data_IF_816175422705
#
_entry.id   IF_816175422705
#
_cell.length_a   1.000
_cell.length_b   1.000
_cell.length_c   1.000
_cell.angle_alpha   90.00
_cell.angle_beta   90.00
_cell.angle_gamma   90.00
#
_symmetry.space_group_name_H-M   'P 1'
#
loop_
_entity.id
_entity.type
_entity.pdbx_description
1 polymer ?
#
# COMPACT_ATOMS: atom_id res chain seq x y z
N UNK A 1 -11.73 -16.54 26.36
CA UNK A 1 -10.08 -15.79 26.86
C UNK A 1 -9.22 -17.59 26.42
N UNK A 2 -8.10 -16.51 26.20
CA UNK A 2 -7.30 -18.36 25.59
C UNK A 2 -6.98 -18.73 24.17
N UNK A 3 -7.13 -18.12 23.29
CA UNK A 3 -6.17 -18.43 22.25
C UNK A 3 -5.87 -17.45 21.27
N UNK A 4 -5.35 -16.16 21.42
CA UNK A 4 -4.81 -15.21 21.23
C UNK A 4 -3.45 -15.58 21.68
N UNK A 5 -2.49 -16.60 20.93
CA UNK A 5 -1.01 -16.46 21.32
C UNK A 5 -0.74 -17.57 20.15
N UNK A 6 -0.19 -17.22 18.96
CA UNK A 6 0.94 -17.75 17.92
C UNK A 6 0.69 -17.20 16.52
N UNK A 7 0.99 -15.91 16.02
CA UNK A 7 1.98 -15.75 15.41
C UNK A 7 2.94 -15.11 15.71
N UNK A 8 3.82 -16.05 16.24
CA UNK A 8 5.73 -15.94 16.70
C UNK A 8 6.17 -16.74 15.20
N UNK A 9 5.76 -15.78 14.27
CA UNK A 9 7.25 -15.75 12.58
C UNK A 9 8.34 -15.16 13.29
N UNK A 10 9.08 -15.80 14.54
CA UNK A 10 10.15 -15.45 14.66
C UNK A 10 11.45 -15.27 13.24
N UNK A 11 11.78 -14.50 12.73
CA UNK A 11 11.74 -13.86 11.22
C UNK A 11 13.62 -14.55 11.66
N UNK A 12 13.92 -15.46 10.14
CA UNK A 12 14.84 -16.22 10.71
C UNK A 12 16.14 -15.76 11.05
N UNK A 13 17.10 -16.65 12.17
CA UNK A 13 18.41 -16.10 12.85
C UNK A 13 19.50 -15.33 11.91
N UNK A 14 19.71 -15.35 10.44
CA UNK A 14 20.56 -14.63 10.05
C UNK A 14 20.30 -13.48 9.43
N UNK A 15 18.93 -12.98 10.00
CA UNK A 15 18.30 -11.44 9.81
C UNK A 15 19.16 -10.74 10.48
N UNK A 16 18.92 -11.17 11.94
CA UNK A 16 19.16 -10.47 13.12
C UNK A 16 20.55 -10.00 13.20
N UNK A 17 21.43 -10.65 12.85
CA UNK A 17 23.20 -10.68 12.53
C UNK A 17 23.39 -9.65 11.19
N UNK A 18 22.80 -9.25 10.67
CA UNK A 18 23.03 -8.01 9.59
C UNK A 18 22.21 -6.85 10.47
N UNK A 19 21.83 -6.93 11.17
CA UNK A 19 21.20 -5.69 11.97
C UNK A 19 22.55 -5.04 12.86
N UNK A 20 22.75 -6.39 13.73
CA UNK A 20 24.00 -6.40 14.78
C UNK A 20 25.05 -5.74 13.65
N UNK A 21 25.40 -6.07 12.41
CA UNK A 21 26.92 -5.82 12.21
C UNK A 21 26.77 -4.39 12.13
N UNK A 22 25.18 -3.59 11.05
CA UNK A 22 25.20 -2.26 10.84
C UNK A 22 25.43 -1.79 12.03
N UNK A 23 25.15 -1.90 12.91
CA UNK A 23 24.72 -1.55 14.87
C UNK A 23 26.35 -1.23 15.21
N UNK A 24 26.96 -2.32 15.21
CA UNK A 24 28.06 -2.11 15.27
C UNK A 24 29.02 -1.77 14.72
N UNK A 25 29.15 -1.81 13.56
CA UNK A 25 29.74 -0.59 12.22
C UNK A 25 29.45 0.90 12.22
N UNK A 26 28.20 1.40 12.35
CA UNK A 26 27.47 2.47 13.26
C UNK A 26 27.79 3.42 14.19
N UNK A 27 27.93 2.55 15.27
CA UNK A 27 28.74 2.94 16.30
C UNK A 27 29.76 3.03 16.52
N UNK A 28 30.69 1.96 15.94
CA UNK A 28 32.19 2.52 15.55
C UNK A 28 32.67 3.81 14.90
N UNK A 29 31.94 3.64 13.95
CA UNK A 29 32.12 5.18 13.13
C UNK A 29 31.62 6.69 13.32
N UNK A 30 30.85 6.68 14.64
CA UNK A 30 30.38 7.38 15.99
C UNK A 30 32.11 7.72 16.52
N UNK A 31 32.12 6.84 17.15
CA UNK A 31 33.70 6.83 17.91
C UNK A 31 34.51 7.67 17.32
N UNK A 32 34.76 6.94 16.24
CA UNK A 32 35.98 6.80 15.03
C UNK A 32 36.15 8.34 14.95
N UNK A 33 34.74 8.55 13.87
CA UNK A 33 34.62 10.82 13.48
C UNK A 33 34.64 11.42 15.05
N UNK A 34 34.18 10.73 15.79
CA UNK A 34 34.25 12.11 17.38
C UNK A 34 35.22 11.87 17.65
N UNK A 35 36.87 11.02 17.67
CA UNK A 35 37.99 11.44 17.78
C UNK A 35 38.73 12.01 16.81
N UNK A 36 38.54 11.67 15.39
CA UNK A 36 38.92 12.29 14.26
C UNK A 36 38.28 14.09 14.10
N UNK A 37 37.49 14.60 15.15
CA UNK A 37 36.58 15.39 14.84
C UNK A 37 35.84 16.02 13.46
N UNK A 38 35.68 14.40 13.35
CA UNK A 38 34.64 14.38 11.57
C UNK A 38 33.16 14.70 12.17
N UNK A 39 32.56 15.67 12.00
CA UNK A 39 31.11 15.78 12.51
C UNK A 39 29.95 15.01 11.67
N UNK A 40 30.47 14.79 10.09
CA UNK A 40 29.60 14.27 9.11
C UNK A 40 29.35 12.89 9.31
N UNK A 41 30.65 12.59 9.41
CA UNK A 41 30.05 10.42 9.86
C UNK A 41 29.56 10.81 11.08
N UNK A 42 29.70 11.23 11.59
CA UNK A 42 28.38 11.29 13.08
C UNK A 42 27.32 11.44 12.82
N UNK A 43 26.64 12.28 11.57
CA UNK A 43 25.17 12.75 11.56
C UNK A 43 24.78 12.00 10.31
N UNK A 44 25.48 11.17 9.39
CA UNK A 44 25.22 10.04 8.28
C UNK A 44 24.82 8.52 9.43
N UNK A 45 26.10 8.63 10.47
CA UNK A 45 25.63 7.19 11.42
C UNK A 45 24.23 7.15 12.30
N UNK A 46 23.80 8.19 13.04
CA UNK A 46 22.82 9.05 13.92
C UNK A 46 21.53 8.21 13.39
N UNK A 47 21.00 8.57 12.02
CA UNK A 47 19.54 8.05 11.50
C UNK A 47 20.02 6.63 11.33
N UNK A 48 21.29 5.87 10.87
CA UNK A 48 21.67 4.47 11.03
C UNK A 48 21.17 3.53 12.54
N UNK A 49 21.54 4.28 13.18
CA UNK A 49 21.75 3.80 14.67
C UNK A 49 20.44 4.01 14.95
N UNK A 50 19.21 5.18 14.83
CA UNK A 50 18.06 5.04 15.34
C UNK A 50 17.03 3.92 14.86
N UNK A 51 17.58 3.98 13.32
CA UNK A 51 16.42 2.48 12.45
C UNK A 51 16.62 1.10 13.22
N UNK A 52 17.79 1.04 13.32
CA UNK A 52 18.55 -0.26 13.74
C UNK A 52 18.09 -0.32 15.54
N UNK A 53 17.65 0.65 16.32
CA UNK A 53 17.58 1.07 17.62
C UNK A 53 15.98 0.38 17.57
N UNK A 54 15.33 1.21 16.74
CA UNK A 54 13.84 0.77 16.40
C UNK A 54 13.34 -0.75 16.31
N UNK A 55 13.90 -1.19 15.36
CA UNK A 55 14.04 -2.70 14.96
C UNK A 55 14.29 -3.63 16.45
N UNK A 56 15.20 -3.43 17.16
CA UNK A 56 15.98 -4.19 18.07
C UNK A 56 14.74 -3.59 19.15
N UNK A 57 14.16 -2.53 19.58
CA UNK A 57 13.61 -2.34 20.60
C UNK A 57 11.91 -3.13 20.60
N UNK A 58 11.62 -3.04 19.28
CA UNK A 58 10.31 -3.39 18.70
C UNK A 58 10.47 -5.21 18.41
N UNK A 59 11.59 -5.55 18.99
CA UNK A 59 11.30 -7.24 18.80
C UNK A 59 11.31 -7.59 17.48
N UNK A 60 11.89 -7.12 16.51
CA UNK A 60 11.82 -7.71 15.11
C UNK A 60 10.04 -7.26 14.72
N UNK A 61 9.36 -6.12 15.25
CA UNK A 61 7.96 -6.11 14.75
C UNK A 61 8.29 -5.16 13.30
N UNK A 62 9.22 -4.71 13.60
CA UNK A 62 9.84 -3.63 12.59
C UNK A 62 10.54 -4.12 11.38
N UNK A 63 10.78 -3.77 9.93
CA UNK A 63 10.96 -4.66 9.52
C UNK A 63 11.82 -4.13 8.50
N UNK A 64 12.84 -3.91 8.04
CA UNK A 64 13.96 -2.97 7.09
C UNK A 64 14.17 -4.04 6.30
N UNK A 65 14.31 -3.65 4.65
CA UNK A 65 14.82 -4.55 3.99
C UNK A 65 16.14 -4.81 3.62
N UNK A 66 16.74 -5.74 3.62
CA UNK A 66 18.03 -6.34 3.98
C UNK A 66 19.09 -5.61 2.86
N UNK A 67 18.31 -4.74 1.36
CA UNK A 67 19.20 -4.60 0.83
C UNK A 67 18.90 -2.82 0.88
N UNK A 68 18.28 -2.11 2.14
CA UNK A 68 18.49 -0.72 2.63
C UNK A 68 19.70 -1.07 3.95
N UNK A 69 19.45 -2.51 4.21
CA UNK A 69 20.79 -2.34 5.06
C UNK A 69 22.56 -2.37 4.82
N UNK A 70 22.26 -3.17 3.30
CA UNK A 70 23.46 -3.42 2.54
C UNK A 70 23.93 -1.79 2.35
N UNK A 71 22.42 -0.98 1.45
CA UNK A 71 22.97 0.04 1.05
C UNK A 71 23.71 0.56 2.50
N UNK A 72 23.25 0.97 3.23
CA UNK A 72 23.58 1.94 4.18
C UNK A 72 25.04 1.39 4.81
N UNK A 73 25.26 0.24 5.04
CA UNK A 73 26.69 -0.69 5.21
C UNK A 73 27.45 0.12 4.21
N UNK A 74 27.16 0.21 3.18
CA UNK A 74 28.21 0.24 1.85
C UNK A 74 28.53 2.03 2.35
N UNK A 75 27.73 2.59 2.10
CA UNK A 75 27.70 4.18 2.49
C UNK A 75 28.80 4.27 3.87
N UNK A 76 28.78 3.78 5.03
CA UNK A 76 29.22 3.93 6.47
C UNK A 76 30.59 3.86 5.90
N UNK A 77 30.81 2.54 5.28
CA UNK A 77 32.32 1.96 4.83
C UNK A 77 33.28 2.89 4.09
N UNK A 78 32.45 3.28 2.91
CA UNK A 78 32.49 3.91 1.68
C UNK A 78 33.29 5.69 1.98
N UNK A 79 32.19 5.86 3.34
CA UNK A 79 33.20 7.29 4.36
C UNK A 79 33.84 6.87 4.84
N UNK A 80 34.25 5.79 5.86
CA UNK A 80 35.65 5.25 6.29
C UNK A 80 36.47 5.04 5.50
N UNK A 81 36.37 4.96 3.99
CA UNK A 81 37.66 4.17 3.52
C UNK A 81 38.22 5.64 2.81
N UNK A 82 37.26 6.97 2.44
CA UNK A 82 37.33 8.13 1.37
C UNK A 82 38.34 8.88 2.42
N UNK A 83 38.17 8.80 3.88
CA UNK A 83 38.51 9.60 4.90
C UNK A 83 39.66 9.01 5.93
N UNK A 84 39.68 7.87 6.34
CA UNK A 84 40.93 7.40 6.62
C UNK A 84 42.38 6.49 5.34
N UNK A 85 41.86 6.83 3.80
CA UNK A 85 43.02 6.87 2.96
C UNK A 85 43.64 8.07 3.19
N UNK A 86 45.33 7.60 2.94
CA UNK A 86 46.20 8.63 3.32
C UNK A 86 46.35 9.81 1.76
N UNK A 87 45.70 9.13 0.81
CA UNK A 87 45.88 9.99 -0.76
C UNK A 87 44.89 11.05 -0.64
N UNK A 88 44.46 11.63 -0.72
CA UNK A 88 43.79 12.99 -0.88
C UNK A 88 42.94 12.35 -2.28
N UNK A 89 43.77 11.94 -3.26
CA UNK A 89 42.97 11.63 -4.74
C UNK A 89 42.04 10.40 -4.53
N UNK A 90 42.01 10.06 -3.27
CA UNK A 90 41.24 8.56 -2.77
C UNK A 90 40.27 9.24 -2.53
N UNK A 91 40.30 9.99 -1.41
CA UNK A 91 38.92 10.94 -0.94
C UNK A 91 38.56 11.33 -2.01
N UNK A 92 38.65 11.83 -2.97
CA UNK A 92 37.95 12.64 -4.56
C UNK A 92 37.12 11.66 -4.66
N UNK A 93 37.35 10.21 -4.80
CA UNK A 93 37.03 9.21 -5.58
C UNK A 93 35.56 8.44 -4.65
N UNK A 94 36.28 7.80 -3.36
CA UNK A 94 35.38 7.09 -2.66
C UNK A 94 34.35 8.18 -1.70
N UNK A 95 34.72 9.65 -1.65
CA UNK A 95 33.51 10.71 -0.87
C UNK A 95 32.85 10.73 -2.27
N UNK A 96 33.35 10.80 -3.22
CA UNK A 96 31.84 11.23 -4.44
C UNK A 96 31.08 9.92 -4.44
N UNK A 97 31.42 8.95 -4.82
CA UNK A 97 30.25 7.45 -4.62
C UNK A 97 30.28 7.47 -3.45
N UNK A 98 30.46 8.05 -1.89
CA UNK A 98 29.58 7.77 -0.85
C UNK A 98 28.95 8.37 -0.80
N UNK A 99 28.67 9.69 -1.61
CA UNK A 99 27.90 10.95 -1.49
C UNK A 99 26.77 10.53 -2.33
N UNK A 100 27.10 9.97 -4.02
CA UNK A 100 26.42 9.48 -4.69
C UNK A 100 25.16 8.16 -3.92
N UNK A 101 26.03 7.46 -3.27
CA UNK A 101 25.11 6.14 -2.60
C UNK A 101 24.45 7.12 -1.63
N UNK A 102 24.76 7.73 -0.72
CA UNK A 102 24.08 8.40 0.15
C UNK A 102 22.77 9.10 -0.68
N UNK A 103 22.62 9.85 -1.24
CA UNK A 103 21.98 10.64 -2.51
C UNK A 103 20.80 9.30 -2.52
N UNK A 104 21.44 7.81 -3.00
CA UNK A 104 20.68 7.32 -3.17
C UNK A 104 19.46 6.89 -2.09
N UNK A 105 19.99 6.55 -1.21
CA UNK A 105 19.34 6.05 -0.29
C UNK A 105 18.83 7.08 0.64
N UNK A 106 18.88 8.67 0.50
CA UNK A 106 18.13 9.56 0.91
C UNK A 106 16.81 9.50 -0.26
N UNK A 107 17.42 9.40 -1.63
CA UNK A 107 16.21 9.07 -2.55
C UNK A 107 15.12 8.42 -2.21
N UNK A 108 15.30 6.89 -1.83
CA UNK A 108 14.34 5.79 -1.21
C UNK A 108 14.19 6.26 0.25
N UNK A 109 14.60 6.96 1.19
CA UNK A 109 14.06 7.83 2.43
C UNK A 109 13.00 8.63 1.63
N UNK A 110 12.91 9.79 0.93
CA UNK A 110 12.06 10.29 0.24
C UNK A 110 10.89 9.80 -0.36
N UNK A 111 11.19 8.32 -1.07
CA UNK A 111 9.94 7.45 -0.98
C UNK A 111 8.86 7.05 -0.25
N UNK A 112 9.70 6.60 0.46
CA UNK A 112 9.40 5.80 2.14
C UNK A 112 7.89 6.89 2.47
N UNK A 113 8.80 8.18 2.94
CA UNK A 113 8.05 9.44 3.21
C UNK A 113 6.72 9.85 2.69
N UNK A 114 7.07 10.12 0.99
CA UNK A 114 5.48 10.16 0.37
C UNK A 114 4.99 8.83 -0.13
N UNK A 115 5.40 7.95 -0.49
CA UNK A 115 4.49 6.85 -0.04
C UNK A 115 3.57 6.71 1.14
N UNK A 116 4.34 6.85 2.42
CA UNK A 116 3.55 6.75 3.56
C UNK A 116 2.35 7.66 3.54
N UNK A 117 2.75 8.92 3.17
CA UNK A 117 1.90 10.20 3.16
C UNK A 117 0.37 10.09 2.06
N UNK A 118 1.07 9.40 0.65
CA UNK A 118 0.20 8.90 -0.26
C UNK A 118 -0.93 7.88 0.07
N UNK A 119 -0.47 6.70 0.93
CA UNK A 119 -1.11 5.51 1.03
C UNK A 119 -2.64 5.79 1.36
N UNK A 120 -2.84 6.79 1.77
CA UNK A 120 -4.01 7.55 2.54
C UNK A 120 -5.23 7.92 1.03
N UNK A 121 -4.42 7.86 -0.05
CA UNK A 121 -5.40 8.34 -0.95
C UNK A 121 -4.87 7.01 -2.29
N UNK A 122 -6.44 6.07 -2.04
CA UNK A 122 -6.08 4.69 -2.92
C UNK A 122 -5.90 5.10 -4.25
N UNK A 123 -4.88 4.36 -5.03
CA UNK A 123 -4.71 4.91 -6.36
C UNK A 123 -3.24 6.19 -7.13
N UNK A 124 -3.77 6.74 -6.02
CA UNK A 124 -3.09 8.26 -6.34
C UNK A 124 -1.40 8.04 -6.80
N UNK A 125 -0.51 7.03 -6.58
CA UNK A 125 0.56 6.89 -6.91
C UNK A 125 0.79 6.24 -8.18
N UNK A 126 -0.60 6.07 -8.58
CA UNK A 126 -1.09 5.31 -10.15
C UNK A 126 -0.91 6.08 -11.21
N UNK A 127 -1.69 7.17 -11.00
CA UNK A 127 -1.81 8.01 -11.84
C UNK A 127 -1.07 9.31 -11.85
N UNK A 128 -0.47 9.42 -10.65
CA UNK A 128 0.63 10.71 -10.92
C UNK A 128 2.04 10.04 -10.25
N UNK A 129 2.52 9.23 -10.69
CA UNK A 129 4.03 8.73 -10.43
C UNK A 129 5.01 9.69 -10.81
N UNK A 130 5.05 10.82 -11.95
CA UNK A 130 5.96 11.85 -11.69
C UNK A 130 5.71 12.56 -10.32
N UNK A 131 4.77 12.88 -9.79
CA UNK A 131 4.22 13.84 -8.70
C UNK A 131 5.15 13.03 -7.32
N UNK A 132 4.80 11.88 -7.33
CA UNK A 132 5.30 10.70 -6.63
C UNK A 132 6.99 10.84 -6.65
N UNK A 133 7.33 10.80 -7.53
CA UNK A 133 9.21 10.71 -7.96
C UNK A 133 9.53 12.06 -7.74
N UNK A 134 8.82 13.47 -7.99
CA UNK A 134 9.52 14.76 -7.84
C UNK A 134 9.48 14.83 -6.18
N UNK A 135 8.88 14.82 -6.00
CA UNK A 135 8.42 15.40 -4.09
C UNK A 135 9.22 14.35 -3.64
N UNK A 136 9.58 13.02 -4.29
CA UNK A 136 10.70 12.04 -3.01
C UNK A 136 11.62 13.05 -3.34
N UNK A 137 12.41 12.93 -4.53
CA UNK A 137 13.29 13.44 -5.02
C UNK A 137 13.61 14.74 -3.88
N UNK A 138 12.63 15.79 -3.70
CA UNK A 138 12.61 16.87 -3.39
C UNK A 138 12.81 17.03 -1.80
N UNK A 139 12.55 15.93 -1.51
CA UNK A 139 12.39 15.89 -0.18
C UNK A 139 13.66 15.10 0.31
N UNK A 140 14.48 13.99 -0.67
CA UNK A 140 16.10 13.44 -0.20
C UNK A 140 16.78 14.52 -0.29
N UNK A 141 16.88 15.35 -1.42
CA UNK A 141 17.53 16.30 -1.30
C UNK A 141 17.67 17.81 -0.41
N UNK A 142 16.78 17.53 0.30
CA UNK A 142 16.32 18.77 1.58
C UNK A 142 16.91 18.84 2.54
N UNK A 143 16.77 16.88 2.59
CA UNK A 143 16.87 16.02 3.72
C UNK A 143 18.54 16.25 4.23
N UNK A 144 19.37 15.96 2.41
CA UNK A 144 20.93 16.21 2.34
C UNK A 144 21.29 17.70 2.75
N UNK A 145 20.71 18.47 2.08
CA UNK A 145 21.18 20.00 2.94
C UNK A 145 20.69 20.29 3.94
N UNK A 146 19.95 19.43 4.57
CA UNK A 146 19.90 20.16 6.13
C UNK A 146 21.32 19.46 6.97
N UNK A 147 21.22 18.05 6.55
CA UNK A 147 22.81 17.41 7.34
C UNK A 147 23.74 18.14 6.80
N UNK A 148 24.39 18.68 5.76
CA UNK A 148 25.49 19.51 5.22
C UNK A 148 25.45 20.95 5.98
N UNK A 149 24.03 21.76 6.39
CA UNK A 149 24.31 23.16 7.15
C UNK A 149 24.95 22.59 8.49
N UNK A 150 23.85 21.66 9.27
CA UNK A 150 23.93 21.12 10.46
C UNK A 150 25.67 21.02 10.75
N UNK A 151 26.31 19.95 9.44
CA UNK A 151 27.72 19.82 9.45
C UNK A 151 28.50 21.19 9.51
N UNK A 152 28.33 22.11 8.89
CA UNK A 152 29.26 23.74 8.80
C UNK A 152 28.48 24.08 9.86
N UNK A 153 27.37 24.35 10.63
CA UNK A 153 27.53 24.75 11.78
C UNK A 153 28.75 24.44 12.96
N UNK A 154 28.38 23.03 13.30
CA UNK A 154 28.89 21.52 14.09
C UNK A 154 30.53 22.74 13.90
N UNK A 155 31.29 22.66 12.85
CA UNK A 155 32.60 22.88 12.24
C UNK A 155 33.05 23.82 12.96
N UNK A 156 31.98 25.18 11.94
CA UNK A 156 32.37 26.33 12.67
C UNK A 156 32.53 26.80 13.81
N UNK A 157 31.58 25.79 14.83
CA UNK A 157 31.26 26.47 16.55
C UNK A 157 33.39 25.74 17.16
N UNK A 158 33.55 25.01 16.27
CA UNK A 158 35.03 24.06 16.79
C UNK A 158 35.87 24.53 16.59
N UNK A 159 35.97 25.31 14.96
CA UNK A 159 37.07 25.75 14.43
C UNK A 159 37.31 27.51 15.08
N UNK A 160 38.20 27.39 16.22
CA UNK A 160 38.28 29.05 16.11
C UNK A 160 39.74 29.51 15.63
N UNK A 161 39.79 29.10 13.97
CA UNK A 161 40.75 29.49 13.22
C UNK A 161 40.65 29.35 12.01
N UNK A 162 39.95 29.74 11.67
CA UNK A 162 39.81 30.12 9.62
C UNK A 162 39.34 29.48 8.69
N UNK A 163 38.12 29.85 7.97
CA UNK A 163 37.45 29.31 7.00
C UNK A 163 38.75 28.29 6.36
N UNK A 164 38.55 27.90 6.24
CA UNK A 164 39.22 26.29 4.83
C UNK A 164 38.77 27.34 3.35
N UNK A 165 39.20 28.15 2.57
CA UNK A 165 38.95 28.69 1.23
C UNK A 165 37.94 27.75 0.13
N UNK A 166 38.47 26.16 0.38
CA UNK A 166 37.80 25.15 -0.28
C UNK A 166 36.69 24.42 0.07
N UNK A 167 36.33 25.05 1.50
CA UNK A 167 34.98 24.56 1.90
C UNK A 167 33.92 24.44 1.30
N UNK A 168 33.32 25.37 0.30
CA UNK A 168 32.11 26.03 -0.90
C UNK A 168 32.10 24.87 -1.68
N UNK A 169 33.45 24.59 -2.28
CA UNK A 169 33.64 23.81 -3.45
C UNK A 169 33.64 22.24 -3.28
N UNK A 170 33.89 21.98 -2.09
CA UNK A 170 33.51 20.81 -1.38
C UNK A 170 32.43 20.19 -1.16
N UNK A 171 31.45 21.48 -0.57
CA UNK A 171 29.28 20.89 0.38
C UNK A 171 28.86 21.74 -1.33
N UNK A 172 29.37 21.62 -2.51
CA UNK A 172 28.73 21.91 -3.39
C UNK A 172 28.44 20.80 -4.84
N UNK A 173 30.09 20.15 -4.62
CA UNK A 173 30.62 18.58 -5.08
C UNK A 173 29.40 17.83 -4.14
N UNK A 174 29.27 17.53 -3.20
CA UNK A 174 28.73 17.03 -2.18
C UNK A 174 27.11 16.60 -2.34
N UNK A 175 26.61 18.11 -2.60
CA UNK A 175 25.04 18.40 -3.04
C UNK A 175 25.19 17.57 -4.50
N UNK A 176 25.61 17.94 -5.24
CA UNK A 176 25.80 17.76 -6.62
C UNK A 176 25.53 15.71 -6.61
N UNK A 177 26.17 15.56 -5.95
CA UNK A 177 26.48 14.06 -5.58
C UNK A 177 25.49 13.32 -5.75
N UNK A 178 24.79 14.12 -4.25
CA UNK A 178 23.68 13.48 -3.65
C UNK A 178 22.74 13.62 -4.71
N UNK A 179 22.56 14.93 -5.34
CA UNK A 179 21.48 15.21 -6.82
C UNK A 179 21.35 14.04 -7.53
N UNK A 180 22.50 13.41 -8.04
CA UNK A 180 22.51 12.59 -9.25
C UNK A 180 21.98 11.40 -8.26
N UNK A 181 22.21 10.55 -7.28
CA UNK A 181 22.45 9.63 -6.73
C UNK A 181 20.50 9.28 -6.14
N UNK A 182 19.97 10.93 -5.81
CA UNK A 182 18.87 10.62 -5.19
C UNK A 182 17.99 10.62 -6.77
N UNK A 183 18.20 11.65 -7.42
CA UNK A 183 17.44 11.91 -9.01
C UNK A 183 17.66 10.15 -9.47
N UNK A 184 18.63 9.88 -9.78
CA UNK A 184 19.11 8.27 -10.31
C UNK A 184 17.86 7.17 -9.64
N UNK A 185 17.59 6.91 -8.32
CA UNK A 185 16.74 6.24 -7.83
C UNK A 185 15.47 6.41 -7.62
N UNK A 186 14.94 7.84 -7.90
CA UNK A 186 13.72 8.12 -8.40
C UNK A 186 13.08 8.38 -9.67
N UNK A 187 14.26 8.36 -10.78
CA UNK A 187 14.23 8.13 -12.35
C UNK A 187 14.42 6.74 -12.25
N UNK A 188 14.67 5.99 -11.63
CA UNK A 188 14.50 4.16 -11.96
C UNK A 188 13.34 3.61 -11.02
N UNK A 189 12.62 4.63 -10.16
CA UNK A 189 11.13 4.33 -9.74
C UNK A 189 10.01 4.64 -10.61
N UNK A 190 10.62 5.71 -10.92
CA UNK A 190 9.79 6.28 -12.15
C UNK A 190 9.61 5.14 -13.05
N UNK A 191 10.49 4.85 -13.94
CA UNK A 191 10.65 4.15 -15.09
C UNK A 191 10.23 2.42 -14.70
N UNK A 192 10.35 2.07 -13.63
CA UNK A 192 10.29 0.30 -13.14
C UNK A 192 8.93 0.24 -11.78
N UNK A 193 8.04 1.30 -12.63
CA UNK A 193 7.05 1.20 -11.37
C UNK A 193 5.79 0.13 -11.37
N UNK A 194 6.20 -0.73 -12.99
CA UNK A 194 5.45 -1.34 -13.05
C UNK A 194 6.01 -2.91 -13.03
N UNK A 195 7.18 -3.03 -13.05
CA UNK A 195 8.32 -4.06 -13.00
C UNK A 195 8.80 -4.57 -11.77
N UNK A 196 8.23 -3.88 -10.50
CA UNK A 196 8.25 -4.98 -9.48
C UNK A 196 9.61 -4.71 -8.87
N UNK A 197 10.54 -3.73 -9.42
CA UNK A 197 11.62 -3.83 -8.83
C UNK A 197 12.01 -3.20 -7.56
N UNK A 198 10.89 -2.47 -7.04
CA UNK A 198 11.18 -2.06 -5.63
C UNK A 198 9.67 -2.85 -4.53
N UNK A 199 9.88 -4.12 -5.26
CA UNK A 199 8.58 -4.91 -4.66
C UNK A 199 9.68 -5.56 -3.54
N UNK A 200 10.63 -5.95 -3.09
CA UNK A 200 11.33 -6.00 -2.13
C UNK A 200 11.90 -5.34 -1.02
N UNK A 201 12.07 -4.11 -1.81
CA UNK A 201 12.65 -2.97 -0.83
C UNK A 201 11.20 -2.06 -0.18
N UNK A 202 11.03 -0.82 -0.67
CA UNK A 202 9.77 0.05 -0.30
C UNK A 202 8.45 -1.10 -0.24
N UNK A 203 7.85 -1.59 -1.35
CA UNK A 203 6.23 -1.89 -1.57
C UNK A 203 6.67 -2.72 0.29
N UNK A 204 7.79 -3.91 0.35
CA UNK A 204 8.22 -4.45 1.30
C UNK A 204 7.71 -4.33 2.77
N UNK A 205 8.69 -3.24 2.51
CA UNK A 205 9.27 -1.83 3.64
C UNK A 205 7.89 -1.53 4.11
N UNK A 206 6.62 -1.04 3.15
CA UNK A 206 5.71 -0.38 4.05
C UNK A 206 4.26 -1.47 4.09
N UNK A 207 4.49 -2.38 3.93
CA UNK A 207 3.58 -3.17 3.83
C UNK A 207 3.49 -3.86 4.97
N UNK A 208 4.83 -4.32 5.29
CA UNK A 208 5.71 -5.18 6.60
C UNK A 208 5.27 -3.91 8.02
N UNK A 209 5.14 -2.55 7.66
CA UNK A 209 5.30 -1.77 8.78
C UNK A 209 4.36 -1.08 9.18
N UNK A 210 3.01 -1.20 8.34
CA UNK A 210 1.84 -0.77 8.21
C UNK A 210 1.37 0.14 9.39
N UNK A 211 0.94 -0.88 10.50
CA UNK A 211 0.49 -0.77 11.71
C UNK A 211 1.48 -0.03 12.72
N UNK A 212 3.07 0.33 12.15
CA UNK A 212 3.97 0.97 13.00
C UNK A 212 3.80 2.42 12.59
N UNK A 213 3.66 2.34 11.28
CA UNK A 213 3.52 3.64 10.96
C UNK A 213 2.62 4.42 10.63
N UNK A 214 1.41 4.01 11.53
CA UNK A 214 -0.02 4.21 11.26
C UNK A 214 -0.63 4.60 10.19
N UNK A 215 -0.31 3.55 8.97
CA UNK A 215 -0.61 3.12 7.90
C UNK A 215 -1.87 2.15 7.99
N UNK A 216 -2.89 2.70 8.35
CA UNK A 216 -4.05 1.73 8.49
C UNK A 216 -4.86 2.13 6.88
N UNK A 217 -4.69 1.37 6.34
CA UNK A 217 -5.64 1.42 5.10
C UNK A 217 -6.46 1.98 5.26
N UNK A 218 -7.24 3.06 4.91
CA UNK A 218 -8.20 4.22 5.19
C UNK A 218 -8.98 3.36 4.64
N UNK A 219 -9.14 2.09 3.63
CA UNK A 219 -10.28 1.01 3.17
C UNK A 219 -10.95 0.48 4.45
N UNK A 220 -9.73 -0.63 4.81
CA UNK A 220 -10.23 -0.90 6.63
C UNK A 220 -11.05 -0.36 7.32
N UNK A 221 -10.71 0.55 7.98
CA UNK A 221 -11.42 1.62 8.64
C UNK A 221 -12.91 1.73 8.28
N UNK A 222 -13.03 2.24 6.76
CA UNK A 222 -13.92 2.04 6.41
C UNK A 222 -14.74 1.05 6.37
N UNK A 223 -14.38 -0.08 5.95
CA UNK A 223 -14.80 -1.35 6.13
C UNK A 223 -15.46 -1.55 7.49
N UNK A 224 -14.35 -1.47 8.44
CA UNK A 224 -14.79 -1.88 10.18
C UNK A 224 -15.92 -0.98 10.63
N UNK A 225 -16.48 0.46 10.04
CA UNK A 225 -17.27 1.25 10.34
C UNK A 225 -18.22 0.67 9.39
N UNK A 226 -18.54 0.12 8.13
CA UNK A 226 -19.98 -0.51 7.39
C UNK A 226 -19.81 -1.83 8.58
N UNK A 227 -19.15 -2.30 9.15
CA UNK A 227 -19.28 -3.27 9.89
C UNK A 227 -20.11 -3.16 10.97
N UNK A 228 -19.91 -1.78 11.62
CA UNK A 228 -20.39 -1.27 12.97
C UNK A 228 -21.57 -1.24 13.06
N UNK A 229 -21.90 -0.26 11.93
CA UNK A 229 -23.26 -0.12 11.11
C UNK A 229 -24.18 -1.53 11.39
N UNK A 230 -24.18 -2.20 10.59
CA UNK A 230 -24.61 -3.06 10.12
C UNK A 230 -25.54 -3.28 9.10
N UNK A 231 -26.17 -4.12 8.81
CA UNK A 231 -26.69 -4.07 7.58
C UNK A 231 -28.05 -3.14 7.54
N UNK A 232 -28.19 -2.72 6.23
CA UNK A 232 -29.02 -1.69 5.93
C UNK A 232 -29.63 -1.72 4.67
N UNK A 233 -30.35 -0.95 4.11
CA UNK A 233 -31.14 -0.86 3.24
C UNK A 233 -30.37 -0.42 1.54
N UNK A 234 -28.91 -0.24 2.29
CA UNK A 234 -27.84 0.27 1.16
C UNK A 234 -26.64 -0.45 1.72
N UNK A 235 -26.71 -1.46 2.81
CA UNK A 235 -25.73 -2.40 3.34
C UNK A 235 -26.16 -3.58 3.42
N UNK A 236 -25.31 -4.68 3.10
CA UNK A 236 -25.44 -5.90 3.02
C UNK A 236 -24.28 -6.99 3.40
N UNK A 237 -24.45 -8.26 4.17
CA UNK A 237 -23.29 -8.63 5.05
C UNK A 237 -23.78 -10.33 3.96
N UNK A 238 -22.70 -10.88 3.40
CA UNK A 238 -22.60 -12.46 2.80
C UNK A 238 -21.51 -12.86 3.63
N UNK A 239 -21.74 -14.08 3.81
CA UNK A 239 -20.31 -14.92 4.78
C UNK A 239 -19.36 -15.49 3.50
N UNK A 240 -19.90 -16.09 2.63
CA UNK A 240 -19.12 -16.55 1.29
C UNK A 240 -19.92 -16.35 0.17
N UNK A 241 -18.78 -16.23 -1.11
CA UNK A 241 -19.00 -16.68 -2.00
C UNK A 241 -20.11 -17.72 -2.88
N UNK A 242 -19.53 -19.09 -2.33
CA UNK A 242 -19.91 -20.17 -2.89
C UNK A 242 -20.12 -21.40 -1.29
N UNK A 243 -19.45 -21.38 -0.58
CA UNK A 243 -19.37 -21.93 0.34
C UNK A 243 -20.64 -22.52 1.36
N UNK A 244 -21.30 -23.40 1.34
CA UNK A 244 -22.59 -23.24 2.40
C UNK A 244 -21.71 -23.73 3.93
N UNK A 245 -22.06 -22.60 4.99
CA UNK A 245 -20.90 -22.83 6.14
C UNK A 245 -21.64 -23.86 7.14
N UNK A 246 -22.62 -24.60 6.63
CA UNK A 246 -23.24 -25.43 7.57
C UNK A 246 -23.01 -27.00 7.02
N UNK A 247 -22.57 -27.12 5.68
CA UNK A 247 -22.14 -28.19 5.21
C UNK A 247 -20.84 -28.31 5.11
N UNK A 248 -20.63 -26.92 4.66
CA UNK A 248 -18.93 -27.21 4.06
C UNK A 248 -18.64 -27.30 2.69
N UNK A 249 -20.06 -27.14 1.62
CA UNK A 249 -19.68 -27.49 0.71
C UNK A 249 -20.24 -26.72 -0.35
N UNK A 250 -19.66 -26.60 -2.13
CA UNK A 250 -20.09 -25.58 -2.83
C UNK A 250 -21.40 -25.53 -2.84
N UNK A 251 -22.67 -24.41 -2.73
CA UNK A 251 -23.87 -24.42 -2.70
C UNK A 251 -23.84 -23.42 -3.97
N UNK A 252 -24.67 -23.32 -4.66
CA UNK A 252 -24.96 -22.48 -5.98
C UNK A 252 -26.40 -21.27 -5.35
N UNK A 253 -26.44 -22.07 -4.33
CA UNK A 253 -27.65 -20.42 -3.38
C UNK A 253 -27.02 -19.47 -3.01
N UNK A 254 -25.82 -19.66 -2.32
CA UNK A 254 -24.80 -18.94 -2.25
C UNK A 254 -24.39 -17.90 -2.79
N UNK A 255 -23.91 -18.27 -4.28
CA UNK A 255 -23.61 -17.47 -5.70
C UNK A 255 -24.72 -16.82 -5.54
N UNK A 256 -26.18 -17.32 -6.26
CA UNK A 256 -27.48 -16.65 -6.40
C UNK A 256 -27.48 -15.67 -5.00
N UNK A 257 -27.31 -15.92 -3.65
CA UNK A 257 -27.50 -15.25 -2.87
C UNK A 257 -26.48 -13.61 -3.14
N UNK A 258 -25.41 -13.94 -3.19
CA UNK A 258 -24.55 -13.10 -3.75
C UNK A 258 -25.41 -12.17 -5.30
N UNK A 259 -25.57 -12.53 -6.03
CA UNK A 259 -25.93 -11.78 -7.00
C UNK A 259 -27.35 -11.47 -7.42
N UNK A 260 -28.17 -11.90 -6.29
CA UNK A 260 -29.09 -11.33 -6.30
C UNK A 260 -29.29 -9.71 -5.24
N UNK A 261 -28.27 -9.99 -4.66
CA UNK A 261 -28.09 -8.67 -3.48
C UNK A 261 -27.40 -7.72 -4.76
N UNK A 262 -26.76 -7.85 -5.70
CA UNK A 262 -25.64 -6.73 -6.77
C UNK A 262 -27.33 -6.55 -7.53
N UNK A 263 -27.72 -7.33 -8.20
CA UNK A 263 -29.40 -7.01 -9.16
C UNK A 263 -30.35 -6.18 -7.92
N UNK A 264 -30.46 -6.30 -7.11
CA UNK A 264 -31.24 -4.96 -5.98
C UNK A 264 -30.73 -4.04 -6.02
N UNK A 265 -29.51 -3.87 -5.98
CA UNK A 265 -29.03 -2.40 -5.39
C UNK A 265 -28.47 -1.84 -6.80
N UNK A 266 -28.46 -2.76 -8.18
CA UNK A 266 -28.40 -2.07 -9.35
C UNK A 266 -29.59 -1.45 -9.51
N UNK A 267 -31.12 -1.89 -9.19
CA UNK A 267 -32.06 -1.61 -9.75
C UNK A 267 -32.47 -0.60 -8.13
N UNK A 268 -32.21 -0.16 -7.31
CA UNK A 268 -32.68 0.23 -6.46
C UNK A 268 -31.52 1.71 -5.95
N UNK A 269 -31.56 2.39 -4.41
CA UNK A 269 -30.58 3.19 -4.63
C UNK A 269 -28.89 2.86 -5.04
N UNK A 270 -28.55 1.99 -5.40
CA UNK A 270 -26.94 1.25 -5.02
C UNK A 270 -27.14 0.68 -3.63
N UNK A 271 -25.67 0.77 -3.67
CA UNK A 271 -25.45 0.13 -2.02
C UNK A 271 -23.72 -0.72 -2.18
N UNK A 272 -23.68 -1.40 -0.82
CA UNK A 272 -22.46 -1.75 -0.28
C UNK A 272 -22.63 -3.68 -0.28
N UNK A 273 -21.90 -4.34 -0.93
CA UNK A 273 -22.39 -5.76 -0.32
C UNK A 273 -20.46 -5.71 0.11
N UNK A 274 -20.75 -6.78 1.58
CA UNK A 274 -19.53 -7.20 2.12
C UNK A 274 -19.75 -8.83 2.22
N UNK A 275 -18.45 -9.27 1.49
CA UNK A 275 -18.49 -10.76 1.46
C UNK A 275 -17.43 -11.04 2.55
N UNK A 276 -17.57 -11.87 3.21
CA UNK A 276 -16.60 -12.30 4.36
C UNK A 276 -16.89 -11.98 5.31
N UNK A 277 -18.23 -11.64 5.65
CA UNK A 277 -18.67 -11.24 6.87
C UNK A 277 -19.96 -11.76 7.26
N UNK A 278 -20.53 -12.28 8.86
CA UNK A 278 -21.76 -13.24 9.35
C UNK A 278 -22.20 -11.94 9.27
N UNK A 279 -23.80 -12.24 9.40
CA UNK A 279 -25.02 -11.26 9.62
C UNK A 279 -24.67 -10.39 11.12
N UNK A 280 -24.55 -11.40 12.18
CA UNK A 280 -23.90 -11.13 13.65
C UNK A 280 -23.11 -9.36 13.34
N UNK A 281 -22.00 -9.50 12.26
CA UNK A 281 -20.93 -8.28 12.21
C UNK A 281 -19.54 -9.13 12.06
N UNK A 282 -19.60 -10.61 12.47
CA UNK A 282 -18.26 -11.21 12.73
C UNK A 282 -17.29 -11.46 11.41
N UNK A 283 -16.14 -10.92 11.76
CA UNK A 283 -15.52 -11.42 10.36
C UNK A 283 -15.05 -12.70 10.46
N UNK A 284 -15.90 -13.21 9.48
CA UNK A 284 -15.61 -15.04 8.94
C UNK A 284 -14.26 -15.24 7.95
N UNK A 285 -13.90 -14.18 7.13
CA UNK A 285 -13.32 -14.28 5.72
C UNK A 285 -14.32 -15.24 4.73
N UNK A 286 -13.78 -14.84 3.52
CA UNK A 286 -14.39 -15.24 2.31
C UNK A 286 -13.66 -17.35 1.90
N UNK A 287 -14.83 -17.44 1.34
CA UNK A 287 -14.08 -18.84 1.21
C UNK A 287 -13.09 -19.22 0.03
N UNK A 288 -12.02 -18.59 0.11
CA UNK A 288 -10.80 -18.72 -0.47
C UNK A 288 -10.20 -20.53 -0.90
N UNK A 289 -10.10 -20.83 0.30
CA UNK A 289 -9.80 -22.21 0.12
C UNK A 289 -10.82 -23.05 -0.43
N UNK A 290 -11.81 -22.42 -0.92
CA UNK A 290 -12.93 -23.16 -2.23
C UNK A 290 -12.00 -23.08 -3.53
N UNK A 291 -11.40 -22.26 -3.91
CA UNK A 291 -10.74 -21.58 -5.07
C UNK A 291 -9.29 -22.29 -4.91
N UNK A 292 -8.32 -22.14 -5.98
CA UNK A 292 -7.30 -22.64 -6.70
C UNK A 292 -6.19 -21.32 -5.64
N UNK A 293 -6.78 -20.34 -5.68
CA UNK A 293 -5.91 -18.72 -5.45
C UNK A 293 -6.82 -18.11 -5.27
N UNK A 294 -6.67 -16.44 -5.22
CA UNK A 294 -7.35 -15.23 -5.30
C UNK A 294 -7.64 -15.01 -6.42
N UNK A 295 -7.02 -14.88 -7.39
CA UNK A 295 -7.27 -14.77 -9.12
C UNK A 295 -8.34 -15.21 -9.55
N UNK A 296 -8.26 -16.65 -9.27
CA UNK A 296 -9.11 -17.62 -9.56
C UNK A 296 -10.78 -17.18 -8.96
N UNK A 297 -10.82 -16.83 -7.98
CA UNK A 297 -11.95 -16.74 -6.99
C UNK A 297 -12.83 -15.01 -7.76
N UNK A 298 -11.79 -14.14 -7.57
CA UNK A 298 -12.04 -12.58 -8.23
C UNK A 298 -12.63 -13.46 -9.75
N UNK A 299 -11.78 -14.08 -10.67
CA UNK A 299 -12.37 -14.07 -11.81
C UNK A 299 -13.66 -14.81 -11.65
N UNK A 300 -14.16 -15.91 -10.79
CA UNK A 300 -15.25 -16.44 -10.72
C UNK A 300 -16.54 -15.73 -10.39
N UNK A 301 -16.18 -15.18 -9.40
CA UNK A 301 -17.00 -13.65 -9.22
C UNK A 301 -17.11 -12.94 -10.28
N UNK A 302 -16.30 -12.45 -11.31
CA UNK A 302 -16.50 -11.55 -12.70
C UNK A 302 -16.94 -12.36 -13.08
N UNK A 303 -17.13 -13.47 -13.81
CA UNK A 303 -17.26 -14.30 -14.92
C UNK A 303 -18.84 -14.46 -13.80
N UNK A 304 -19.75 -15.15 -12.90
CA UNK A 304 -21.11 -14.81 -12.57
C UNK A 304 -21.54 -13.56 -12.93
N UNK A 305 -21.49 -12.27 -12.47
CA UNK A 305 -22.02 -11.45 -12.90
C UNK A 305 -21.93 -11.01 -14.42
N UNK A 306 -20.91 -11.18 -15.32
CA UNK A 306 -20.70 -11.13 -16.28
C UNK A 306 -21.60 -11.94 -16.88
N UNK A 307 -22.34 -13.35 -16.90
CA UNK A 307 -23.10 -14.83 -17.45
C UNK A 307 -24.47 -14.12 -17.03
N UNK A 308 -24.45 -14.07 -15.28
CA UNK A 308 -26.24 -14.41 -14.77
C UNK A 308 -26.72 -12.48 -15.00
N UNK A 309 -26.03 -11.18 -14.55
CA UNK A 309 -26.56 -10.00 -14.64
C UNK A 309 -26.46 -9.20 -16.34
N UNK A 310 -24.92 -9.62 -16.71
CA UNK A 310 -24.41 -8.93 -18.09
C UNK A 310 -23.81 -7.84 -18.01
N UNK A 311 -22.44 -8.27 -19.19
CA UNK A 311 -21.36 -7.38 -19.43
C UNK A 311 -21.31 -5.76 -19.16
N UNK A 312 -22.81 -5.66 -19.51
CA UNK A 312 -23.22 -4.33 -20.00
C UNK A 312 -23.52 -3.29 -19.00
N UNK A 313 -23.31 -4.23 -17.71
CA UNK A 313 -23.52 -3.64 -15.94
C UNK A 313 -22.23 -3.67 -15.19
N UNK A 314 -21.35 -4.15 -15.66
CA UNK A 314 -20.41 -3.89 -15.16
C UNK A 314 -19.50 -2.55 -14.53
N UNK A 315 -19.65 -1.78 -15.20
CA UNK A 315 -19.06 0.03 -14.73
C UNK A 315 -20.70 0.23 -13.79
N UNK A 316 -20.82 -0.29 -13.26
CA UNK A 316 -21.80 -0.18 -11.71
C UNK A 316 -21.50 -0.59 -11.17
N UNK A 317 -20.64 -1.38 -10.80
CA UNK A 317 -20.44 -2.57 -10.28
C UNK A 317 -18.51 -2.55 -9.98
N UNK A 318 -18.49 -1.97 -8.78
CA UNK A 318 -16.56 -2.28 -8.09
C UNK A 318 -16.21 -2.56 -6.82
N UNK A 319 -15.82 -3.78 -7.28
CA UNK A 319 -15.32 -4.85 -6.45
C UNK A 319 -14.17 -5.00 -5.99
N UNK A 320 -13.64 -4.90 -4.56
CA UNK A 320 -12.02 -5.31 -4.50
C UNK A 320 -11.75 -6.22 -3.09
N UNK A 321 -11.07 -6.94 -2.91
CA UNK A 321 -10.71 -7.75 -1.80
C UNK A 321 -9.63 -6.72 -1.00
N UNK A 322 -9.67 -7.23 0.21
CA UNK A 322 -9.18 -6.63 1.17
C UNK A 322 -8.45 -7.43 2.34
N UNK A 323 -7.45 -7.61 3.07
CA UNK A 323 -7.14 -8.71 4.01
C UNK A 323 -7.05 -7.82 5.41
N UNK A 324 -7.67 -8.36 6.45
CA UNK A 324 -8.26 -7.87 7.53
C UNK A 324 -8.09 -8.63 8.69
N UNK A 325 -7.25 -8.95 9.78
CA UNK A 325 -6.82 -9.61 10.68
C UNK A 325 -6.90 -11.35 10.09
N UNK A 326 -5.80 -11.05 8.78
CA UNK A 326 -5.28 -13.05 8.33
C UNK A 326 -6.67 -13.41 7.61
N UNK A 327 -8.24 -12.41 7.12
CA UNK A 327 -9.06 -13.01 6.49
C UNK A 327 -9.19 -11.65 5.83
N UNK A 328 -9.60 -12.49 4.06
CA UNK A 328 -9.92 -11.67 3.40
C UNK A 328 -11.20 -11.28 3.23
N UNK A 329 -11.65 -9.94 3.01
CA UNK A 329 -12.98 -9.66 2.96
C UNK A 329 -13.12 -9.34 1.41
N UNK A 330 -14.43 -9.52 0.60
CA UNK A 330 -14.74 -8.57 -0.68
C UNK A 330 -15.47 -7.57 -0.23
N UNK A 331 -15.24 -6.27 -0.62
CA UNK A 331 -16.40 -4.83 -0.93
C UNK A 331 -16.57 -5.03 -2.29
N UNK A 332 -18.14 -4.54 -2.37
CA UNK A 332 -18.39 -4.53 -3.71
C UNK A 332 -19.51 -3.54 -3.56
N UNK A 333 -19.13 -2.80 -4.02
CA UNK A 333 -19.91 -1.18 -4.06
C UNK A 333 -20.70 -0.70 -5.42
N UNK A 334 -21.81 -0.88 -5.44
CA UNK A 334 -22.67 -0.95 -6.45
C UNK A 334 -23.91 0.83 -7.25
N UNK A 335 -23.21 1.32 -7.91
CA UNK A 335 -24.27 2.05 -8.33
C UNK A 335 -25.68 1.86 -8.55
N UNK A 336 -26.39 2.64 -8.71
CA UNK A 336 -28.07 2.57 -9.34
C UNK A 336 -27.49 2.54 -10.86
N UNK A 337 -28.32 1.61 -11.37
CA UNK A 337 -28.29 1.32 -13.32
C UNK A 337 -28.93 2.65 -13.94
N UNK A 338 -28.84 3.05 -15.00
CA UNK A 338 -29.56 3.84 -15.79
C UNK A 338 -30.75 2.62 -16.10
N UNK A 339 -30.46 1.36 -16.69
CA UNK A 339 -32.01 1.09 -17.06
C UNK A 339 -32.28 -0.79 -16.25
N UNK A 340 -33.15 -0.94 -15.98
CA UNK A 340 -33.64 -2.46 -15.51
C UNK A 340 -32.79 -3.50 -15.82
N UNK A 341 -32.25 -4.05 -14.46
CA UNK A 341 -31.49 -5.05 -14.23
C UNK A 341 -32.14 -6.41 -13.79
N UNK A 342 -31.68 -7.89 -14.50
CA UNK A 342 -32.23 -8.98 -14.44
C UNK A 342 -31.24 -9.93 -13.66
N UNK A 343 -31.65 -10.97 -13.27
CA UNK A 343 -30.76 -12.32 -12.93
C UNK A 343 -31.39 -12.93 -13.58
N UNK A 344 -30.33 -13.46 -14.47
CA UNK A 344 -30.51 -14.85 -15.02
C UNK A 344 -29.89 -16.10 -15.06
N UNK A 345 -30.89 -17.00 -14.91
CA UNK A 345 -30.90 -18.43 -14.54
C UNK A 345 -31.43 -19.08 -15.55
N UNK A 346 -30.86 -19.41 -16.82
CA UNK A 346 -31.00 -20.59 -17.62
C UNK A 346 -31.96 -19.59 -18.25
N UNK A 347 -32.94 -19.67 -18.56
CA UNK A 347 -34.44 -19.20 -19.16
C UNK A 347 -35.63 -18.29 -18.63
N UNK A 348 -34.84 -18.18 -16.92
CA UNK A 348 -35.80 -17.27 -16.11
C UNK A 348 -34.99 -16.01 -15.94
N UNK A 349 -35.81 -14.93 -16.11
CA UNK A 349 -35.01 -13.98 -15.78
C UNK A 349 -35.92 -13.03 -14.76
N UNK A 350 -35.26 -12.49 -13.56
CA UNK A 350 -35.74 -12.53 -12.17
C UNK A 350 -35.56 -11.22 -11.79
N UNK A 351 -36.29 -10.14 -11.37
CA UNK A 351 -36.32 -8.30 -11.33
C UNK A 351 -36.30 -8.53 -9.67
N UNK A 352 -35.24 -8.30 -9.26
CA UNK A 352 -35.16 -7.75 -7.66
C UNK A 352 -34.83 -6.56 -7.44
N UNK A 353 -35.25 -5.94 -6.21
CA UNK A 353 -35.08 -5.03 -5.94
C UNK A 353 -35.24 -4.83 -4.45
N UNK A 354 -34.76 -3.72 -3.72
CA UNK A 354 -34.27 -3.72 -2.36
C UNK A 354 -36.20 -2.95 -1.86
N UNK A 355 -36.08 -3.43 -0.46
CA UNK A 355 -37.12 -2.94 0.34
C UNK A 355 -37.19 -3.09 1.82
N UNK A 356 -36.42 -2.31 1.98
CA UNK A 356 -35.49 -2.25 3.19
C UNK A 356 -34.04 -2.93 3.10
N UNK A 357 -34.25 -3.34 4.37
CA UNK A 357 -32.67 -4.39 4.54
C UNK A 357 -33.27 -5.65 3.47
N UNK A 358 -34.46 -6.29 2.95
CA UNK A 358 -34.35 -7.38 1.84
C UNK A 358 -34.59 -6.97 0.90
N UNK A 359 -34.55 -8.14 -0.16
CA UNK A 359 -34.66 -8.23 -1.43
C UNK A 359 -35.65 -8.81 -1.96
N UNK A 360 -36.67 -8.26 -2.24
CA UNK A 360 -38.09 -8.81 -2.93
C UNK A 360 -38.22 -9.31 -4.50
N UNK A 361 -39.15 -9.65 -4.74
CA UNK A 361 -39.16 -10.36 -6.28
C UNK A 361 -40.30 -9.60 -6.55
N UNK A 362 -39.73 -8.61 -8.02
CA UNK A 362 -41.26 -8.21 -8.57
C UNK A 362 -41.12 -8.65 -9.66
N UNK A 363 -42.54 -9.01 -10.22
CA UNK A 363 -43.24 -9.52 -11.21
C UNK A 363 -44.57 -8.73 -11.96
N UNK A 364 -44.99 -9.16 -12.85
CA UNK A 364 -45.85 -8.70 -13.77
C UNK A 364 -46.13 -7.09 -13.84
N UNK A 365 -47.15 -6.80 -13.62
CA UNK A 365 -47.85 -5.20 -13.16
C UNK A 365 -46.89 -4.58 -11.99
N UNK A 366 -46.40 -5.22 -10.92
CA UNK A 366 -45.66 -4.29 -9.86
C UNK A 366 -44.16 -4.61 -10.82
N UNK A 367 -43.72 -5.33 -11.28
CA UNK A 367 -42.15 -4.59 -11.55
C UNK A 367 -42.90 -3.72 -13.13
N UNK A 368 -43.68 -3.96 -13.82
CA UNK A 368 -43.94 -2.80 -14.93
C UNK A 368 -44.04 -1.06 -14.23
N UNK A 369 -44.80 -0.95 -13.19
CA UNK A 369 -44.78 -0.14 -12.52
C UNK A 369 -43.33 0.72 -11.91
N UNK A 370 -42.67 -0.21 -11.00
CA UNK A 370 -41.63 0.26 -10.42
C UNK A 370 -39.81 0.98 -11.61
N UNK A 371 -40.32 -0.35 -12.95
CA UNK A 371 -40.15 -0.12 -13.95
C UNK A 371 -39.64 1.11 -14.71
N UNK A 372 -40.75 1.36 -15.13
CA UNK A 372 -41.33 2.44 -15.44
C UNK A 372 -41.25 4.01 -14.91
N UNK A 373 -41.39 3.81 -13.22
CA UNK A 373 -41.07 5.07 -12.40
C UNK A 373 -39.95 5.35 -12.29
N UNK A 374 -38.55 4.22 -12.36
CA UNK A 374 -37.27 4.11 -11.58
C UNK A 374 -36.51 4.66 -13.36
N UNK A 375 -36.98 3.51 -14.53
CA UNK A 375 -36.26 3.96 -15.47
C UNK A 375 -36.89 4.43 -16.67
N UNK A 376 -37.85 5.02 -16.91
CA UNK A 376 -38.51 5.32 -18.23
C UNK A 376 -38.21 6.22 -18.65
N UNK A 377 -37.09 7.51 -18.21
CA UNK A 377 -36.15 8.11 -19.33
C UNK A 377 -35.49 6.87 -20.50
N UNK A 378 -35.38 5.82 -19.81
CA UNK A 378 -34.17 5.46 -21.10
C UNK A 378 -34.80 4.42 -21.79
N UNK A 379 -36.15 3.56 -20.44
CA UNK A 379 -37.45 2.75 -21.58
C UNK A 379 -37.50 3.08 -22.81
N UNK A 380 -37.94 4.79 -22.79
CA UNK A 380 -38.91 5.42 -23.99
C UNK A 380 -37.93 5.88 -25.15
N UNK A 381 -35.87 5.91 -24.25
CA UNK A 381 -35.04 6.14 -25.73
C UNK A 381 -35.11 4.58 -26.36
N UNK A 382 -35.24 3.68 -25.85
CA UNK A 382 -35.30 2.23 -26.09
C UNK A 382 -36.61 1.70 -27.34
N UNK A 383 -37.98 2.49 -26.86
CA UNK A 383 -38.93 1.96 -27.15
C UNK A 383 -38.76 3.15 -28.60
N UNK A 384 -38.28 4.39 -28.50
CA UNK A 384 -38.32 5.48 -29.90
C UNK A 384 -37.09 4.31 -30.84
N UNK A 385 -36.38 3.87 -30.64
CA UNK A 385 -35.10 2.98 -31.67
C UNK A 385 -35.41 1.83 -32.21
N UNK A 386 -36.87 1.34 -31.77
CA UNK A 386 -37.40 0.40 -31.93
C UNK A 386 -38.37 0.45 -33.17
N UNK A 387 -38.60 1.55 -33.37
CA UNK A 387 -39.98 2.52 -34.24
C UNK A 387 -39.04 2.87 -35.63
#
# INVERSE_FOLDING_TARGET
>A
MEESAKKNKRKPVNERAGYMILLVMALLFVVISFVMKEYEGMLVSVPTIIVVAVFLVRNGRFYVPPALIVLMSVVLLLFMIAKYSVKIQNELIFGGIADLMMGAFLGLIGLIVVYTMLRSMPNFDKDNAFFVSLSAFCIGVSLSVIILLLNYTIVSFQNESGLEYSAPFIAVREVLMVIAGSGFVNILFYLNRHNGLFKHTLEKFLSENADTLGIEDQEIRNIEKIIETGETSVIEFKSTIRTNLKTGEKDPRMEKAVLKTLVAFLNSKGGTLLIGVADDGTVIGVDEDSFENRDKMMLHLNNLIKTQIGGEFLPYITYRAFDMGGKTIIKIDCSRSESPVFLKEGKVETFFVRSGPSSIDLHGTDMLAYANHNFGSQLRKVYNKIK
#
